data_IF_578347916211
#
_entry.id   IF_578347916211
#
_cell.length_a   1.000
_cell.length_b   1.000
_cell.length_c   1.000
_cell.angle_alpha   90.00
_cell.angle_beta   90.00
_cell.angle_gamma   90.00
#
_symmetry.space_group_name_H-M   'P 1'
#
loop_
_entity.id
_entity.type
_entity.pdbx_description
1 polymer ?
#
# COMPACT_ATOMS: atom_id res chain seq x y z
N UNK A 1 -2.96 0.72 10.54
CA UNK A 1 -1.78 1.26 11.23
C UNK A 1 -2.04 2.33 10.97
N UNK A 2 -2.28 3.38 10.38
CA UNK A 2 -2.49 4.89 10.25
C UNK A 2 -3.37 5.07 11.58
N UNK A 3 -4.24 4.21 12.15
CA UNK A 3 -6.02 4.51 12.53
C UNK A 3 -4.87 4.29 14.38
N UNK A 4 -4.03 3.43 14.50
CA UNK A 4 -3.55 3.38 15.48
C UNK A 4 -2.33 4.41 16.33
N UNK A 5 -2.15 4.98 14.85
CA UNK A 5 -0.94 6.12 15.22
C UNK A 5 -1.73 7.24 15.49
N UNK A 6 -3.17 7.71 15.08
CA UNK A 6 -4.33 8.64 15.21
C UNK A 6 -4.55 8.26 16.37
N UNK A 7 -4.93 7.33 17.20
CA UNK A 7 -5.70 7.07 18.79
C UNK A 7 -4.14 7.09 19.37
N UNK A 8 -3.16 6.66 19.32
CA UNK A 8 -1.93 6.80 20.25
C UNK A 8 -1.59 9.11 20.35
N UNK A 9 -1.80 9.35 19.08
CA UNK A 9 -1.77 10.95 19.03
C UNK A 9 -3.58 11.30 20.09
N UNK A 10 -4.05 11.25 20.14
CA UNK A 10 -5.40 11.19 20.68
C UNK A 10 -4.90 10.78 22.16
N UNK A 11 -4.50 9.75 22.95
CA UNK A 11 -4.26 9.46 23.85
C UNK A 11 -2.80 10.70 24.42
N UNK A 12 -2.20 10.74 24.02
CA UNK A 12 -0.83 11.49 24.54
C UNK A 12 -0.98 13.05 24.16
N UNK A 13 -2.57 13.54 23.52
CA UNK A 13 -2.31 14.72 23.40
C UNK A 13 -1.49 15.70 22.46
N UNK A 14 -1.02 14.97 21.23
CA UNK A 14 0.02 15.24 20.65
C UNK A 14 -0.93 15.72 19.44
N UNK A 15 -0.23 16.57 18.80
CA UNK A 15 -1.10 16.81 17.24
C UNK A 15 -1.47 15.66 16.49
N UNK A 16 -2.54 15.75 15.47
CA UNK A 16 -3.08 14.35 14.62
C UNK A 16 -1.87 14.64 13.30
N UNK A 17 -1.24 13.65 13.33
CA UNK A 17 0.05 13.30 12.11
C UNK A 17 -1.08 12.57 10.93
N UNK A 18 -0.72 13.23 9.86
CA UNK A 18 -1.16 12.93 8.61
C UNK A 18 -0.28 11.66 7.72
N UNK A 19 -0.28 10.74 8.97
CA UNK A 19 0.42 9.29 8.13
C UNK A 19 -0.37 8.68 6.88
N UNK A 20 0.44 8.78 5.85
CA UNK A 20 0.02 8.01 4.78
C UNK A 20 0.60 7.09 4.26
N UNK A 21 -0.05 5.70 3.58
CA UNK A 21 0.35 4.34 3.24
C UNK A 21 0.86 4.60 1.81
N UNK A 22 2.21 4.38 1.10
CA UNK A 22 2.69 3.95 0.17
C UNK A 22 2.68 2.62 0.02
N UNK A 23 1.92 2.02 -1.28
CA UNK A 23 1.88 0.97 -1.75
C UNK A 23 3.11 0.36 -1.68
N UNK A 24 3.64 -1.14 -1.23
CA UNK A 24 2.75 -1.90 -0.34
C UNK A 24 3.38 -1.55 0.84
N UNK A 25 4.15 -0.83 1.16
CA UNK A 25 4.75 -1.18 2.94
C UNK A 25 5.31 -0.15 3.61
N UNK A 26 5.16 1.13 2.67
CA UNK A 26 6.12 2.24 3.32
C UNK A 26 5.18 3.46 3.84
N UNK A 27 5.53 3.96 4.71
CA UNK A 27 4.47 5.11 5.63
C UNK A 27 5.18 6.70 5.30
N UNK A 28 4.72 7.26 5.27
CA UNK A 28 4.84 8.51 4.90
C UNK A 28 4.54 9.82 5.61
N UNK A 29 5.21 11.02 6.09
CA UNK A 29 4.75 12.32 6.70
C UNK A 29 4.98 13.46 5.95
N UNK A 30 4.08 14.17 5.28
CA UNK A 30 4.34 15.25 4.85
C UNK A 30 5.05 15.10 3.55
N UNK A 31 5.12 14.04 2.59
CA UNK A 31 5.61 13.43 1.58
C UNK A 31 6.92 13.16 1.98
N UNK A 32 7.47 13.10 3.38
CA UNK A 32 8.77 12.05 3.50
C UNK A 32 8.27 11.02 3.96
N UNK A 33 9.52 10.22 3.53
CA UNK A 33 9.32 8.54 4.04
C UNK A 33 10.15 8.34 5.16
N UNK A 34 8.83 7.86 5.99
CA UNK A 34 9.47 8.09 7.67
C UNK A 34 9.65 6.48 8.09
N UNK A 35 9.02 5.64 7.58
CA UNK A 35 9.30 4.02 7.87
C UNK A 35 8.87 3.02 7.09
N UNK A 36 9.20 1.68 7.15
CA UNK A 36 8.66 1.00 6.30
C UNK A 36 7.49 -0.27 7.22
N UNK A 37 6.67 -0.63 6.64
CA UNK A 37 6.19 -2.21 7.79
C UNK A 37 6.76 -3.29 7.12
N UNK A 38 7.59 -4.11 8.25
CA UNK A 38 7.87 -5.24 8.02
C UNK A 38 7.50 -6.52 8.70
N UNK A 39 6.44 -7.00 8.18
CA UNK A 39 5.95 -8.14 8.79
C UNK A 39 6.69 -9.38 8.48
N UNK A 40 7.50 -10.19 9.12
CA UNK A 40 7.79 -11.38 9.50
C UNK A 40 7.03 -12.60 10.09
N UNK A 41 6.82 -13.74 9.82
CA UNK A 41 6.03 -14.34 10.01
C UNK A 41 6.75 -15.91 9.70
N UNK A 42 6.82 -16.51 10.66
CA UNK A 42 7.70 -17.84 11.05
C UNK A 42 5.83 -18.88 11.30
N UNK A 43 6.18 -19.52 10.51
CA UNK A 43 5.09 -20.87 10.70
C UNK A 43 5.58 -22.15 11.02
N UNK A 44 5.40 -22.16 12.38
CA UNK A 44 6.11 -23.40 12.95
C UNK A 44 4.86 -24.38 13.96
N UNK A 45 4.37 -25.75 13.32
CA UNK A 45 3.49 -26.57 14.29
C UNK A 45 2.63 -25.87 14.59
N UNK A 46 1.72 -25.50 13.29
CA UNK A 46 0.34 -24.57 12.62
C UNK A 46 0.32 -23.67 14.00
N UNK A 47 1.20 -22.84 14.28
CA UNK A 47 1.21 -21.74 15.08
C UNK A 47 2.28 -20.49 13.97
N UNK A 48 1.62 -19.28 13.88
CA UNK A 48 2.45 -18.07 13.27
C UNK A 48 3.21 -17.48 14.68
N UNK A 49 4.76 -17.27 14.52
CA UNK A 49 5.22 -16.20 15.34
C UNK A 49 5.54 -15.14 15.18
N UNK A 50 4.87 -14.09 15.86
CA UNK A 50 4.76 -12.53 15.44
C UNK A 50 4.98 -12.29 16.99
N UNK A 51 5.11 -10.53 17.27
CA UNK A 51 4.80 -9.62 18.39
C UNK A 51 3.59 -9.63 18.47
N UNK A 52 2.89 -9.81 20.25
CA UNK A 52 2.06 -9.84 20.96
C UNK A 52 1.15 -8.58 20.95
N UNK A 53 2.09 -7.60 21.35
CA UNK A 53 1.33 -5.97 20.69
C UNK A 53 0.59 -5.87 19.83
N UNK A 54 1.37 -6.06 18.40
CA UNK A 54 1.09 -6.07 16.90
C UNK A 54 -0.37 -6.82 16.50
N UNK A 55 -0.08 -8.32 17.14
CA UNK A 55 -1.27 -9.11 17.05
C UNK A 55 -2.52 -9.14 18.27
N UNK A 56 -3.06 -8.60 19.19
CA UNK A 56 -3.25 -8.28 19.71
C UNK A 56 -4.45 -6.97 18.65
N UNK A 57 -3.88 -5.75 17.88
CA UNK A 57 -4.81 -5.19 16.88
C UNK A 57 -4.83 -5.95 15.65
N UNK A 58 -3.87 -6.66 15.32
CA UNK A 58 -3.92 -7.39 13.97
C UNK A 58 -4.50 -8.27 13.50
N UNK A 59 -4.98 -9.61 14.79
CA UNK A 59 -5.81 -10.72 15.08
C UNK A 59 -7.02 -10.01 14.40
N UNK A 60 -8.01 -9.36 15.14
CA UNK A 60 -9.04 -8.61 14.68
C UNK A 60 -9.45 -8.48 13.05
N UNK A 61 -8.09 -8.16 12.39
CA UNK A 61 -8.20 -7.15 11.00
C UNK A 61 -8.07 -8.65 10.15
N UNK A 62 -7.31 -10.02 11.18
CA UNK A 62 -6.62 -10.84 10.09
C UNK A 62 -8.20 -11.68 9.79
N UNK A 63 -8.65 -11.73 11.54
CA UNK A 63 -10.18 -12.49 11.16
C UNK A 63 -10.91 -11.90 9.91
N UNK A 64 -11.10 -10.63 10.25
CA UNK A 64 -12.22 -9.93 9.32
C UNK A 64 -11.26 -10.25 7.39
N UNK A 65 -10.11 -10.48 7.24
CA UNK A 65 -9.85 -10.52 6.01
C UNK A 65 -10.06 -11.73 5.50
N UNK A 66 -9.74 -12.90 6.85
CA UNK A 66 -9.59 -14.53 6.61
C UNK A 66 -11.61 -14.51 6.46
N UNK A 67 -12.60 -13.96 6.96
CA UNK A 67 -13.83 -14.44 6.53
C UNK A 67 -14.17 -13.07 5.69
N UNK A 68 -14.15 -12.19 4.96
CA UNK A 68 -14.57 -11.25 4.18
C UNK A 68 -13.62 -10.79 2.85
N UNK A 69 -12.09 -11.33 3.29
CA UNK A 69 -11.39 -10.94 2.23
C UNK A 69 -10.61 -9.31 2.27
N UNK A 70 -9.89 -8.97 1.45
CA UNK A 70 -9.42 -7.61 1.94
C UNK A 70 -10.91 -6.75 1.13
N UNK A 71 -11.99 -6.55 0.86
CA UNK A 71 -12.68 -6.12 0.43
C UNK A 71 -13.67 -5.34 1.96
N UNK A 72 -13.37 -5.57 2.87
CA UNK A 72 -14.24 -5.24 4.15
C UNK A 72 -12.94 -4.58 5.09
N UNK A 73 -12.13 -4.54 4.29
CA UNK A 73 -10.51 -3.73 4.28
C UNK A 73 -10.36 -2.70 3.66
N UNK A 74 -10.81 -2.47 2.78
CA UNK A 74 -10.38 -1.78 1.31
C UNK A 74 -10.37 -0.69 1.31
N UNK A 75 -11.75 -0.40 1.76
CA UNK A 75 -12.46 1.49 2.05
C UNK A 75 -11.03 1.94 2.83
N UNK A 76 -10.88 1.53 4.52
CA UNK A 76 -10.31 1.68 5.58
C UNK A 76 -8.71 1.89 4.17
N UNK A 77 -8.25 1.46 4.09
CA UNK A 77 -7.21 1.05 3.26
C UNK A 77 -7.01 2.40 2.69
N UNK A 78 -7.64 2.61 1.46
CA UNK A 78 -7.98 4.17 0.59
C UNK A 78 -7.86 5.14 1.34
N UNK A 79 -8.54 5.49 2.50
CA UNK A 79 -8.74 6.64 3.05
C UNK A 79 -7.36 6.91 3.52
N UNK A 80 -6.34 5.87 3.69
CA UNK A 80 -5.17 6.63 3.98
C UNK A 80 -3.89 6.93 2.68
N UNK A 81 -4.35 6.06 1.05
CA UNK A 81 -3.73 5.87 0.17
C UNK A 81 -3.41 7.47 -0.71
N UNK A 82 -2.20 6.81 -1.08
CA UNK A 82 -0.76 7.99 -2.03
C UNK A 82 -1.67 8.06 -3.47
N UNK A 83 -1.94 7.08 -4.23
CA UNK A 83 -1.86 6.66 -5.71
C UNK A 83 -2.81 6.64 -6.48
N UNK A 84 -3.64 7.19 -5.97
CA UNK A 84 -5.02 7.09 -6.88
C UNK A 84 -4.89 8.55 -7.98
N UNK A 85 -5.18 7.81 -9.50
CA UNK A 85 -4.67 8.72 -10.71
C UNK A 85 -3.53 8.44 -10.97
N UNK A 86 -2.67 8.45 -9.96
CA UNK A 86 -0.90 8.37 -10.21
C UNK A 86 -0.52 7.58 -11.81
N UNK A 87 -0.29 8.46 -12.36
CA UNK A 87 0.45 7.68 -13.85
C UNK A 87 2.17 7.65 -13.60
N UNK A 88 2.43 6.64 -13.29
CA UNK A 88 3.54 5.65 -12.84
C UNK A 88 4.38 5.18 -14.40
N UNK A 89 5.52 4.63 -13.65
CA UNK A 89 6.13 3.56 -14.43
C UNK A 89 6.69 2.28 -13.87
N UNK A 90 6.29 1.33 -14.48
CA UNK A 90 6.62 -0.14 -13.94
C UNK A 90 7.73 -0.91 -14.59
N UNK A 91 8.40 -1.39 -13.56
CA UNK A 91 9.55 -2.76 -14.07
C UNK A 91 9.09 -3.49 -13.87
N UNK A 92 8.64 -4.59 -14.78
CA UNK A 92 8.86 -5.77 -14.65
C UNK A 92 9.97 -6.58 -14.91
N UNK A 93 10.58 -7.82 -14.16
CA UNK A 93 11.06 -8.80 -14.86
C UNK A 93 10.93 -9.56 -15.96
N UNK A 94 11.60 -8.99 -17.28
CA UNK A 94 10.83 -10.39 -18.07
C UNK A 94 11.43 -11.70 -17.46
N UNK A 95 11.11 -12.84 -18.34
CA UNK A 95 11.54 -14.34 -18.26
C UNK A 95 13.17 -14.31 -18.78
N UNK A 96 13.54 -13.65 -19.69
CA UNK A 96 14.70 -13.93 -19.66
C UNK A 96 15.44 -12.71 -18.62
N UNK A 97 16.43 -13.36 -17.69
CA UNK A 97 17.03 -12.36 -16.61
C UNK A 97 17.53 -11.17 -16.67
N UNK A 98 18.13 -10.99 -17.66
CA UNK A 98 18.74 -9.27 -18.12
C UNK A 98 17.74 -8.65 -18.25
N UNK A 99 16.66 -8.67 -19.11
CA UNK A 99 15.44 -7.71 -19.33
C UNK A 99 14.52 -7.15 -18.49
N UNK A 100 14.59 -5.92 -18.23
CA UNK A 100 13.34 -5.19 -17.83
C UNK A 100 12.04 -4.57 -18.96
N UNK A 101 11.19 -5.08 -18.53
CA UNK A 101 10.28 -4.48 -19.41
C UNK A 101 9.27 -3.04 -18.50
N UNK A 102 9.78 -2.11 -19.17
CA UNK A 102 9.07 -0.81 -18.88
C UNK A 102 7.97 -0.42 -19.09
N UNK A 103 6.36 -0.49 -18.36
CA UNK A 103 5.40 -0.28 -18.50
C UNK A 103 4.75 1.03 -17.73
N UNK A 104 4.44 1.89 -18.36
CA UNK A 104 3.58 3.19 -18.09
C UNK A 104 2.02 2.36 -17.75
N UNK A 105 1.62 3.27 -16.99
CA UNK A 105 0.46 2.64 -15.89
C UNK A 105 -0.27 3.99 -15.33
N UNK A 106 -1.43 4.02 -15.44
CA UNK A 106 -2.46 5.29 -14.33
C UNK A 106 -3.06 4.17 -13.52
N UNK A 107 -2.40 4.56 -12.13
CA UNK A 107 -3.16 3.27 -11.29
C UNK A 107 -4.25 3.88 -10.88
N UNK A 108 -5.50 2.79 -11.25
CA UNK A 108 -6.83 2.56 -10.66
C UNK A 108 -6.65 2.43 -9.17
N UNK A 109 -6.10 1.51 -7.91
CA UNK A 109 -6.41 0.84 -7.04
C UNK A 109 -5.93 -0.26 -6.73
N UNK A 110 -6.54 -1.52 -6.41
CA UNK A 110 -6.59 -2.57 -5.96
C UNK A 110 -7.54 -3.61 -6.50
N UNK A 111 -6.63 -5.01 -7.05
CA UNK A 111 -7.58 -6.00 -7.02
C UNK A 111 -8.49 -6.14 -5.73
N UNK A 112 -9.62 -7.08 -5.98
CA UNK A 112 -9.92 -7.69 -4.32
C UNK A 112 -9.30 -8.57 -3.40
N UNK A 113 -7.94 -8.78 -4.04
CA UNK A 113 -6.39 -9.82 -3.47
C UNK A 113 -5.71 -9.10 -3.19
N UNK A 114 -5.82 -7.65 -3.43
CA UNK A 114 -4.57 -6.29 -2.63
C UNK A 114 -3.74 -6.02 -3.57
N UNK A 115 -4.02 -6.74 -4.95
CA UNK A 115 -3.14 -6.50 -6.25
C UNK A 115 -2.69 -4.99 -6.35
N UNK A 116 -1.85 -4.10 -6.68
CA UNK A 116 -1.88 -3.18 -7.41
C UNK A 116 -2.27 -3.07 -9.05
N UNK A 117 -3.47 -2.21 -8.70
CA UNK A 117 -4.37 -2.21 -10.57
C UNK A 117 -4.23 -1.03 -11.16
N UNK A 118 -3.62 -1.21 -12.26
CA UNK A 118 -3.18 -0.13 -13.18
C UNK A 118 -4.16 -0.58 -14.37
N UNK A 119 -4.12 0.43 -15.51
CA UNK A 119 -4.31 0.76 -16.81
C UNK A 119 -3.59 1.08 -17.84
N UNK A 120 -3.43 0.76 -18.40
CA UNK A 120 -2.14 0.66 -19.27
C UNK A 120 -2.40 1.94 -20.49
N UNK A 121 -1.71 3.03 -21.42
CA UNK A 121 -2.30 3.74 -22.29
C UNK A 121 -3.03 3.37 -23.25
N UNK A 122 -3.36 2.13 -23.79
CA UNK A 122 -3.58 1.47 -24.70
C UNK A 122 -4.87 0.30 -24.09
N UNK A 123 -5.35 1.13 -22.91
CA UNK A 123 -6.82 0.54 -22.13
C UNK A 123 -6.89 -0.64 -21.05
N UNK A 124 -5.73 -1.49 -21.81
CA UNK A 124 -5.41 -2.90 -20.86
C UNK A 124 -5.08 -2.49 -19.49
N UNK A 125 -6.22 -3.42 -18.51
CA UNK A 125 -5.68 -3.72 -17.33
C UNK A 125 -5.45 -4.65 -16.47
N UNK A 126 -4.07 -4.01 -15.64
CA UNK A 126 -3.20 -4.75 -15.50
C UNK A 126 -2.80 -4.83 -14.13
N UNK A 127 -2.26 -6.02 -13.31
CA UNK A 127 -1.77 -5.97 -11.63
C UNK A 127 -1.06 -6.40 -11.46
N UNK A 128 -0.55 -5.61 -10.30
CA UNK A 128 0.87 -5.76 -10.15
C UNK A 128 1.58 -6.81 -8.51
N UNK A 129 1.83 -7.60 -8.41
CA UNK A 129 2.59 -7.73 -7.08
C UNK A 129 3.64 -7.38 -6.12
N UNK A 130 4.95 -6.84 -6.90
CA UNK A 130 5.60 -6.32 -6.63
C UNK A 130 5.77 -4.89 -7.93
N UNK A 131 5.75 -3.32 -7.36
CA UNK A 131 6.75 -2.76 -8.22
C UNK A 131 7.80 -2.02 -7.35
N UNK A 132 8.90 -1.94 -8.46
CA UNK A 132 10.52 -0.64 -7.82
C UNK A 132 9.30 0.69 -9.01
N UNK A 133 9.11 1.15 -7.97
CA UNK A 133 8.67 2.71 -8.62
C UNK A 133 9.69 3.29 -9.21
N UNK A 134 9.56 3.55 -10.33
CA UNK A 134 10.86 4.09 -10.98
C UNK A 134 9.62 5.71 -11.11
N UNK A 135 9.98 6.89 -11.24
CA UNK A 135 10.11 7.97 -11.46
C UNK A 135 8.37 8.46 -11.49
N UNK A 136 7.10 9.34 -10.68
CA UNK A 136 6.58 10.15 -11.24
C UNK A 136 7.09 11.11 -12.28
N UNK A 137 6.22 11.27 -13.42
CA UNK A 137 6.38 12.45 -14.08
C UNK A 137 5.85 13.28 -13.49
N UNK A 138 6.43 14.02 -13.20
CA UNK A 138 6.14 15.61 -11.71
C UNK A 138 5.57 16.61 -13.37
N UNK A 139 4.92 16.73 -13.34
CA UNK A 139 3.69 17.56 -14.08
C UNK A 139 2.41 17.38 -13.80
N UNK A 140 2.10 18.35 -13.08
CA UNK A 140 0.60 19.09 -13.51
C UNK A 140 -0.14 18.73 -12.18
N UNK A 141 0.38 19.48 -10.82
CA UNK A 141 -0.23 20.27 -10.40
C UNK A 141 -0.57 21.66 -10.82
N UNK A 142 -1.62 21.73 -11.46
CA UNK A 142 -1.87 23.38 -11.99
C UNK A 142 -3.17 23.41 -10.87
N UNK A 143 -3.70 24.01 -10.16
CA UNK A 143 -4.28 24.78 -9.53
C UNK A 143 -4.93 25.16 -10.44
N UNK A 144 -6.84 24.82 -10.74
CA UNK A 144 -7.38 25.76 -10.88
C UNK A 144 -8.25 25.89 -9.95
N UNK A 145 -8.42 27.84 -9.64
CA UNK A 145 -9.05 28.79 -9.12
C UNK A 145 -10.67 28.02 -9.29
#
# INVERSE_FOLDING_TARGET
MTEAIKAVCLEKGTPHLDVRIKWPNDLYLGGLKVGGILSTSVYRSKKFYVSAAFFNKFENLYDVFLEQGFQALEELYYRTWLHSGQRVIVQERSDDQDQFVENVVTIQGLTSSGYLLGITDDGKCVSYTQIETVLTSSKGLSKEK
#
